data_IF_155495155978
#
_entry.id   IF_155495155978
#
_cell.length_a   1.000
_cell.length_b   1.000
_cell.length_c   1.000
_cell.angle_alpha   90.00
_cell.angle_beta   90.00
_cell.angle_gamma   90.00
#
_symmetry.space_group_name_H-M   'P 1'
#
loop_
_entity.id
_entity.type
_entity.pdbx_description
1 polymer ?
#
# COMPACT_ATOMS: atom_id res chain seq x y z
N UNK A 1 -8.85 -13.36 -4.73
CA UNK A 1 -9.38 -14.88 -5.84
C UNK A 1 -9.26 -15.46 -5.96
N UNK A 2 -8.82 -16.08 -4.14
CA UNK A 2 -8.47 -17.65 -4.09
C UNK A 2 -9.47 -18.18 -2.69
N UNK A 3 -10.50 -17.29 -2.92
CA UNK A 3 -11.94 -17.44 -1.73
C UNK A 3 -11.19 -17.37 -0.25
N UNK A 4 -10.02 -16.35 -0.30
CA UNK A 4 -9.66 -16.69 1.47
C UNK A 4 -9.64 -14.96 1.81
N UNK A 5 -10.70 -15.61 3.12
CA UNK A 5 -10.35 -13.69 3.90
C UNK A 5 -9.46 -13.34 4.20
N UNK A 6 -9.63 -11.84 3.54
CA UNK A 6 -8.54 -10.76 3.85
C UNK A 6 -9.21 -9.56 4.49
N UNK A 7 -8.61 -9.37 5.60
CA UNK A 7 -9.05 -8.06 6.25
C UNK A 7 -8.07 -6.99 6.43
N UNK A 8 -8.04 -5.50 6.39
CA UNK A 8 -7.17 -4.87 6.59
C UNK A 8 -7.51 -3.91 7.73
N UNK A 9 -7.18 -3.81 9.05
CA UNK A 9 -6.48 -3.24 10.07
C UNK A 9 -6.10 -1.68 9.68
N UNK A 10 -7.07 -0.42 10.34
CA UNK A 10 -6.80 0.67 10.00
C UNK A 10 -7.34 1.50 10.92
N UNK A 11 -6.83 2.69 11.17
CA UNK A 11 -7.56 4.00 12.22
C UNK A 11 -8.29 4.70 10.89
N UNK A 12 -9.30 5.17 11.55
CA UNK A 12 -10.20 6.24 10.63
C UNK A 12 -9.46 7.21 9.84
N UNK A 13 -8.50 8.12 9.92
CA UNK A 13 -7.36 8.68 9.53
C UNK A 13 -7.10 8.31 8.24
N UNK A 14 -6.24 7.40 7.86
CA UNK A 14 -6.39 6.94 6.78
C UNK A 14 -7.42 6.46 5.96
N UNK A 15 -8.43 6.94 6.05
CA UNK A 15 -9.88 6.68 5.16
C UNK A 15 -9.15 8.05 4.74
N UNK A 16 -9.34 7.93 2.65
CA UNK A 16 -9.18 8.99 1.56
C UNK A 16 -10.78 9.41 1.49
N UNK A 17 -11.44 10.23 1.92
CA UNK A 17 -13.08 10.19 1.46
C UNK A 17 -13.25 10.98 0.14
N UNK A 18 -12.33 11.18 -0.38
CA UNK A 18 -12.00 12.02 -1.43
C UNK A 18 -11.38 11.08 -2.96
N UNK A 19 -11.57 9.83 -2.51
CA UNK A 19 -10.88 8.76 -3.44
C UNK A 19 -12.49 7.82 -3.47
N UNK A 20 -13.08 7.53 -4.85
CA UNK A 20 -13.81 6.26 -4.97
C UNK A 20 -13.26 5.40 -5.28
N UNK A 21 -12.42 5.30 -6.31
CA UNK A 21 -11.48 4.12 -7.26
C UNK A 21 -9.98 4.23 -6.86
N UNK A 22 -9.42 3.94 -6.09
CA UNK A 22 -8.04 3.35 -5.45
C UNK A 22 -7.41 3.28 -6.55
N UNK A 23 -7.58 1.76 -7.74
CA UNK A 23 -6.83 1.64 -8.80
C UNK A 23 -6.70 2.81 -9.44
N UNK A 24 -7.83 3.31 -9.95
CA UNK A 24 -7.67 4.48 -10.89
C UNK A 24 -7.45 5.35 -10.48
N UNK A 25 -7.48 5.92 -9.43
CA UNK A 25 -7.31 7.13 -8.50
C UNK A 25 -5.98 8.01 -7.94
N UNK A 26 -5.61 6.62 -7.18
CA UNK A 26 -4.09 6.75 -6.82
C UNK A 26 -3.03 7.02 -7.62
N UNK A 27 -2.38 8.02 -7.85
CA UNK A 27 -0.88 7.80 -8.61
C UNK A 27 -0.13 7.02 -7.43
N UNK A 28 0.69 5.99 -8.30
CA UNK A 28 1.93 5.28 -7.79
C UNK A 28 2.99 5.97 -8.74
N UNK A 29 3.79 6.28 -7.18
CA UNK A 29 5.13 6.73 -7.82
C UNK A 29 5.76 5.54 -7.89
N UNK A 30 6.76 5.72 -9.39
CA UNK A 30 8.06 4.71 -9.43
C UNK A 30 9.13 5.41 -8.95
N UNK A 31 9.57 4.61 -7.94
CA UNK A 31 10.71 4.97 -7.81
C UNK A 31 12.24 4.69 -8.31
N UNK A 32 13.32 4.97 -7.81
CA UNK A 32 14.61 4.59 -8.57
C UNK A 32 14.61 3.02 -8.47
N UNK A 33 15.38 2.63 -9.50
CA UNK A 33 15.44 0.91 -9.87
C UNK A 33 17.03 0.62 -8.61
N UNK A 34 17.23 1.17 -8.65
CA UNK A 34 18.39 1.09 -7.79
C UNK A 34 18.38 0.51 -5.96
N UNK A 35 17.29 1.47 -5.75
CA UNK A 35 16.64 0.88 -4.24
C UNK A 35 16.23 -0.61 -3.91
N UNK A 36 16.07 -1.24 -5.22
CA UNK A 36 16.06 -2.47 -5.21
C UNK A 36 17.11 -3.73 -5.92
N UNK A 37 17.78 -2.74 -6.75
CA UNK A 37 18.80 -3.76 -7.15
C UNK A 37 20.48 -3.54 -6.08
N UNK A 38 20.70 -2.58 -5.09
CA UNK A 38 21.55 -2.21 -4.68
C UNK A 38 21.43 -1.66 -3.27
N UNK A 39 22.42 -2.70 -2.45
CA UNK A 39 22.39 -2.34 -1.10
C UNK A 39 23.61 -1.28 -0.63
N UNK A 40 23.29 -0.16 0.08
CA UNK A 40 24.56 -0.05 1.13
C UNK A 40 24.71 -0.61 2.12
N UNK A 41 26.90 -1.26 2.47
CA UNK A 41 27.20 -1.41 3.12
C UNK A 41 28.64 -0.69 3.47
N UNK A 42 28.80 -1.29 4.69
CA UNK A 42 30.08 -1.20 5.17
C UNK A 42 31.26 -1.99 4.93
N UNK A 43 32.34 -1.50 4.65
CA UNK A 43 32.99 -1.97 4.14
C UNK A 43 34.31 -2.41 5.64
N UNK A 44 34.83 -3.22 5.82
CA UNK A 44 35.97 -3.70 6.61
C UNK A 44 37.17 -2.39 7.06
N UNK A 45 37.02 -1.69 6.01
CA UNK A 45 37.94 -0.56 5.89
C UNK A 45 37.23 0.75 6.27
N UNK A 46 35.86 0.25 7.14
CA UNK A 46 35.42 1.76 7.64
C UNK A 46 34.70 2.55 6.45
N UNK A 47 34.85 2.32 5.04
CA UNK A 47 34.35 2.57 4.10
C UNK A 47 32.52 2.11 4.02
N UNK A 48 31.58 3.27 3.15
CA UNK A 48 30.40 2.86 3.16
C UNK A 48 30.10 2.63 1.31
N UNK A 49 29.90 1.29 0.90
CA UNK A 49 30.06 0.46 -0.45
C UNK A 49 28.70 0.89 -0.45
N UNK A 50 28.49 0.77 -2.33
CA UNK A 50 26.94 0.33 -2.43
C UNK A 50 27.62 -0.56 -3.43
N UNK A 51 26.32 -2.03 -3.21
CA UNK A 51 26.63 -3.53 -4.12
C UNK A 51 25.28 -3.36 -4.65
N UNK A 52 25.93 -3.90 -5.97
CA UNK A 52 24.75 -4.74 -6.86
C UNK A 52 24.19 -6.01 -5.72
N UNK A 53 22.85 -6.55 -6.07
CA UNK A 53 22.34 -7.89 -5.05
C UNK A 53 21.77 -8.35 -6.14
N UNK A 54 21.82 -8.15 -7.37
CA UNK A 54 21.14 -8.61 -8.40
C UNK A 54 22.40 -8.99 -9.50
N UNK A 55 21.46 -9.64 -10.35
CA UNK A 55 22.97 -10.26 -11.86
C UNK A 55 22.92 -8.99 -12.49
N UNK A 56 23.93 -8.92 -13.33
CA UNK A 56 24.06 -8.00 -14.23
C UNK A 56 22.93 -8.00 -15.71
N UNK A 57 22.69 -6.87 -16.08
CA UNK A 57 21.01 -6.30 -17.11
C UNK A 57 19.87 -6.68 -16.52
N UNK A 58 19.80 -6.72 -14.99
CA UNK A 58 18.69 -6.74 -14.37
C UNK A 58 18.38 -6.04 -14.09
N UNK A 59 16.80 -5.55 -14.32
CA UNK A 59 16.01 -4.22 -14.53
C UNK A 59 15.17 -4.01 -13.12
N UNK A 60 15.04 -3.09 -12.55
CA UNK A 60 14.29 -3.30 -11.30
C UNK A 60 13.16 -2.40 -11.95
N UNK A 61 11.82 -2.74 -10.80
CA UNK A 61 10.74 -2.48 -10.63
C UNK A 61 10.62 -2.01 -9.38
N UNK A 62 9.96 -0.63 -9.36
CA UNK A 62 9.82 -0.29 -7.96
C UNK A 62 9.04 0.77 -7.55
N UNK A 63 7.54 0.01 -7.71
CA UNK A 63 6.65 1.37 -7.43
C UNK A 63 6.72 1.43 -5.68
N UNK A 64 6.10 2.92 -5.49
CA UNK A 64 6.56 2.56 -3.81
C UNK A 64 5.05 2.34 -3.11
N UNK A 65 3.92 2.30 -4.08
CA UNK A 65 3.08 1.32 -3.04
C UNK A 65 1.86 0.28 -3.97
N UNK A 66 1.24 -0.07 -3.68
CA UNK A 66 0.35 -0.69 -4.58
C UNK A 66 -1.14 -1.03 -4.09
N UNK A 67 -1.81 -1.40 -4.92
CA UNK A 67 -3.61 -1.14 -4.86
C UNK A 67 -4.33 -2.16 -5.00
N UNK A 68 -4.61 -2.72 -3.72
CA UNK A 68 -5.89 -3.87 -3.28
C UNK A 68 -7.38 -3.32 -3.77
N UNK A 69 -7.75 -4.21 -5.05
CA UNK A 69 -9.24 -3.85 -5.32
C UNK A 69 -9.79 -4.01 -4.59
N UNK A 70 -11.30 -3.20 -3.76
CA UNK A 70 -11.84 -3.42 -2.55
C UNK A 70 -12.70 -5.19 -2.90
N UNK A 71 -13.17 -4.96 -4.06
CA UNK A 71 -13.59 -6.67 -3.67
C UNK A 71 -12.90 -7.86 -3.65
N UNK A 72 -11.43 -7.90 -2.99
CA UNK A 72 -10.78 -8.84 -2.51
C UNK A 72 -10.73 -8.79 -1.11
N UNK A 73 -11.21 -7.53 -0.48
CA UNK A 73 -11.01 -7.40 0.63
C UNK A 73 -12.19 -7.94 1.42
N UNK A 74 -12.12 -8.89 2.27
CA UNK A 74 -13.31 -9.60 2.88
C UNK A 74 -13.96 -8.08 4.28
N UNK A 75 -13.26 -7.65 4.56
CA UNK A 75 -13.78 -6.50 5.55
C UNK A 75 -12.32 -5.55 6.13
N UNK A 76 -12.89 -4.26 7.03
CA UNK A 76 -12.17 -3.26 7.29
C UNK A 76 -12.38 -3.77 8.71
N UNK A 77 -11.54 -3.30 9.43
CA UNK A 77 -11.36 -3.37 10.86
C UNK A 77 -10.62 -1.80 11.43
N UNK A 78 -11.69 -1.03 12.00
CA UNK A 78 -11.32 0.26 12.37
C UNK A 78 -11.98 0.68 13.85
N UNK A 79 -10.93 1.38 14.56
CA UNK A 79 -11.71 1.87 16.14
C UNK A 79 -13.05 2.02 16.39
N UNK A 80 -14.02 1.87 15.43
CA UNK A 80 -15.64 1.60 15.49
C UNK A 80 -15.87 0.23 15.20
N UNK A 81 -14.94 -0.81 14.74
CA UNK A 81 -15.61 -2.00 14.54
C UNK A 81 -15.30 -2.53 13.10
N UNK A 82 -15.74 -3.56 12.49
CA UNK A 82 -15.62 -4.38 11.51
C UNK A 82 -16.89 -3.89 10.51
N UNK A 83 -16.19 -3.53 9.37
CA UNK A 83 -17.52 -2.85 8.02
C UNK A 83 -16.67 -3.54 7.12
N UNK A 84 -17.96 -3.86 5.97
CA UNK A 84 -17.35 -4.45 4.36
C UNK A 84 -16.75 -3.32 3.68
N UNK A 85 -15.84 -3.60 2.78
CA UNK A 85 -14.67 -2.56 2.44
C UNK A 85 -15.70 -2.08 1.05
N UNK A 86 -16.39 -0.76 1.26
CA UNK A 86 -17.33 -0.20 0.88
C UNK A 86 -17.61 1.05 1.39
N UNK A 87 -17.61 1.87 -0.11
CA UNK A 87 -18.09 3.20 0.28
C UNK A 87 -19.42 3.35 1.23
N UNK A 88 -20.30 2.85 0.94
CA UNK A 88 -21.84 2.72 1.41
C UNK A 88 -21.60 2.23 3.18
N UNK A 89 -20.58 1.25 3.22
CA UNK A 89 -20.78 0.73 4.13
C UNK A 89 -19.63 1.41 5.55
N UNK A 90 -18.45 2.44 5.15
CA UNK A 90 -17.86 2.83 5.34
C UNK A 90 -18.49 4.66 5.85
N UNK A 91 -19.79 4.82 4.76
CA UNK A 91 -20.01 6.13 5.28
C UNK A 91 -21.04 6.01 6.25
N UNK A 92 -21.88 4.56 6.26
CA UNK A 92 -22.74 4.26 7.18
C UNK A 92 -22.08 3.85 8.84
N UNK A 93 -20.74 3.96 8.97
CA UNK A 93 -20.02 3.59 10.51
C UNK A 93 -19.23 4.92 10.60
N UNK A 94 -19.26 6.04 9.42
CA UNK A 94 -18.82 7.08 9.73
C UNK A 94 -19.51 8.19 9.42
N UNK A 95 -20.46 8.51 9.75
CA UNK A 95 -21.50 9.64 9.11
C UNK A 95 -21.32 11.08 9.23
N UNK A 96 -20.15 10.77 10.44
CA UNK A 96 -19.34 12.57 10.47
C UNK A 96 -18.33 12.68 10.03
N UNK A 97 -17.77 11.92 9.47
CA UNK A 97 -16.59 11.82 8.69
C UNK A 97 -16.51 12.26 7.02
N UNK A 98 -17.59 11.18 6.50
CA UNK A 98 -18.24 10.72 5.15
C UNK A 98 -18.54 11.84 4.55
N UNK A 99 -18.80 13.19 5.04
CA UNK A 99 -19.19 14.31 4.36
C UNK A 99 -20.59 14.33 3.86
N UNK A 100 -21.48 13.64 3.71
CA UNK A 100 -22.88 13.52 3.17
C UNK A 100 -24.15 13.85 4.51
#
# INVERSE_FOLDING_TARGET
>A
DNNIPFYVALPSPTIDWTISDGVADIPIEERAAREVTHIFGQHEKNSIEEIRVTSEGVSGGNPAFDVTPNRLVTGLITERGVSDASEKALAKMFPDLAGF
#
